data_IF_826058026699
#
_entry.id   IF_826058026699
#
_cell.length_a   1.000
_cell.length_b   1.000
_cell.length_c   1.000
_cell.angle_alpha   90.00
_cell.angle_beta   90.00
_cell.angle_gamma   90.00
#
_symmetry.space_group_name_H-M   'P 1'
#
loop_
_entity.id
_entity.type
_entity.pdbx_description
1 polymer ?
#
# COMPACT_ATOMS: atom_id res chain seq x y z
N UNK A 1 22.08 0.07 -0.55
CA UNK A 1 20.93 0.72 -1.43
C UNK A 1 19.77 -0.32 -1.27
N UNK A 2 18.77 0.50 -1.55
CA UNK A 2 17.29 -0.64 -1.10
C UNK A 2 17.14 -1.62 -1.99
N UNK A 3 17.08 -2.82 -1.51
CA UNK A 3 16.91 -4.06 -2.43
C UNK A 3 15.41 -3.37 -3.01
N UNK A 4 16.21 -3.77 -4.62
CA UNK A 4 15.16 -3.45 -5.84
C UNK A 4 13.80 -4.17 -5.64
N UNK A 5 13.85 -5.04 -5.04
CA UNK A 5 12.36 -5.82 -4.54
C UNK A 5 11.69 -5.01 -3.78
N UNK A 6 12.21 -4.68 -2.63
CA UNK A 6 11.15 -3.46 -2.08
C UNK A 6 10.78 -2.14 -2.43
N UNK A 7 11.55 -1.62 -3.35
CA UNK A 7 11.17 -0.52 -4.30
C UNK A 7 10.14 -1.00 -5.01
N UNK A 8 9.54 -2.17 -5.80
CA UNK A 8 8.84 -2.66 -6.49
C UNK A 8 7.99 -2.84 -5.76
N UNK A 9 7.98 -3.81 -4.56
CA UNK A 9 6.50 -4.03 -3.40
C UNK A 9 5.80 -2.77 -3.16
N UNK A 10 7.10 -1.47 -2.45
CA UNK A 10 6.15 -0.40 -2.43
C UNK A 10 5.45 0.56 -3.60
N UNK A 11 5.87 0.74 -4.90
CA UNK A 11 5.35 0.57 -5.99
C UNK A 11 4.04 0.30 -5.90
N UNK A 12 3.98 -1.03 -6.33
CA UNK A 12 2.95 -1.75 -5.93
C UNK A 12 1.43 -1.69 -5.17
N UNK A 13 2.18 -1.68 -3.72
CA UNK A 13 0.84 -0.83 -2.83
C UNK A 13 0.93 0.23 -3.37
N UNK A 14 1.55 1.59 -3.58
CA UNK A 14 1.01 2.77 -3.87
C UNK A 14 -0.24 2.57 -4.92
N UNK A 15 0.25 1.69 -6.11
CA UNK A 15 -0.80 1.41 -7.31
C UNK A 15 -2.05 0.90 -6.45
N UNK A 16 -1.77 -0.01 -5.97
CA UNK A 16 -3.13 -0.37 -5.57
C UNK A 16 -4.05 0.00 -4.45
N UNK A 17 -3.03 0.89 -3.43
CA UNK A 17 -3.62 2.22 -2.36
C UNK A 17 -4.29 3.08 -3.29
N UNK A 18 -3.86 3.50 -4.77
CA UNK A 18 -4.92 4.19 -5.45
C UNK A 18 -6.14 3.56 -6.35
N UNK A 19 -5.65 2.58 -6.95
CA UNK A 19 -6.59 1.54 -7.26
C UNK A 19 -7.98 1.46 -6.63
N UNK A 20 -7.52 1.13 -4.88
CA UNK A 20 -8.96 0.63 -4.06
C UNK A 20 -9.88 2.38 -3.69
N UNK A 21 -9.06 3.24 -3.71
CA UNK A 21 -9.72 4.49 -3.31
C UNK A 21 -10.32 5.11 -4.14
N UNK A 22 -9.68 5.03 -5.63
CA UNK A 22 -11.05 5.18 -6.69
C UNK A 22 -12.19 4.19 -6.98
N UNK A 23 -11.86 2.81 -6.88
CA UNK A 23 -13.13 2.07 -6.53
C UNK A 23 -14.03 2.31 -5.21
N UNK A 24 -13.68 2.47 -4.40
CA UNK A 24 -14.57 2.82 -3.17
C UNK A 24 -15.47 4.53 -3.50
N UNK A 25 -15.16 5.14 -4.45
CA UNK A 25 -15.74 6.45 -4.79
C UNK A 25 -16.85 5.71 -6.00
N UNK A 26 -16.29 4.78 -6.74
CA UNK A 26 -17.30 4.30 -7.48
C UNK A 26 -18.45 2.92 -7.44
N UNK A 27 -17.90 2.43 -6.45
CA UNK A 27 -18.48 1.25 -6.02
C UNK A 27 -18.89 1.38 -4.28
N UNK A 28 -19.53 2.34 -4.37
CA UNK A 28 -20.07 2.59 -2.40
C UNK A 28 -21.17 1.18 -1.98
N UNK A 29 -21.62 0.74 -3.07
CA UNK A 29 -22.41 -0.49 -2.05
C UNK A 29 -20.88 -1.79 -1.83
N UNK A 30 -19.67 -1.53 -2.45
CA UNK A 30 -18.88 -2.65 -2.14
C UNK A 30 -17.60 -1.79 -0.52
N UNK A 31 -18.16 -0.80 -0.15
CA UNK A 31 -17.33 0.29 0.67
C UNK A 31 -17.06 -0.47 1.76
N UNK A 32 -17.44 -1.76 2.55
CA UNK A 32 -17.26 -2.22 3.53
C UNK A 32 -15.69 -3.29 3.31
N UNK A 33 -16.11 -3.98 1.80
CA UNK A 33 -15.03 -5.05 1.94
C UNK A 33 -13.41 -3.96 0.94
N UNK A 34 -14.02 -2.62 0.16
CA UNK A 34 -12.65 -1.90 0.05
C UNK A 34 -11.92 -1.20 0.91
N UNK A 35 -12.60 -1.00 2.15
CA UNK A 35 -12.22 -0.37 3.28
C UNK A 35 -11.58 -1.45 3.92
N UNK A 36 -12.08 -3.02 4.32
CA UNK A 36 -10.89 -3.52 5.04
C UNK A 36 -9.51 -3.59 3.65
N UNK A 37 -9.64 -4.07 2.52
CA UNK A 37 -9.13 -4.15 1.73
C UNK A 37 -7.75 -3.05 1.94
N UNK A 38 -8.15 -2.09 1.85
CA UNK A 38 -7.14 -0.25 2.42
C UNK A 38 -6.20 -0.71 3.44
N UNK A 39 -7.03 -1.25 4.38
CA UNK A 39 -6.93 -1.10 5.65
C UNK A 39 -5.53 -2.42 5.77
N UNK A 40 -5.86 -3.36 5.18
CA UNK A 40 -4.75 -4.71 5.60
C UNK A 40 -3.63 -4.16 4.23
N UNK A 41 -3.50 -3.24 2.92
CA UNK A 41 -2.53 -2.61 2.48
C UNK A 41 -1.68 -1.58 2.81
N UNK A 42 -2.89 -0.44 3.35
CA UNK A 42 -1.41 0.34 4.78
C UNK A 42 -0.98 -0.09 5.89
N UNK A 43 -1.71 -1.50 5.80
CA UNK A 43 -0.81 -2.22 7.33
C UNK A 43 0.63 -2.87 6.87
N UNK A 44 0.73 -3.91 5.60
CA UNK A 44 1.67 -3.95 5.07
C UNK A 44 2.52 -3.20 4.39
N UNK A 45 1.82 -1.82 4.42
CA UNK A 45 3.44 -0.89 4.27
C UNK A 45 3.69 -0.65 5.11
N UNK A 46 2.90 -0.15 6.07
CA UNK A 46 3.87 -0.08 7.92
C UNK A 46 4.79 -0.91 7.70
N UNK A 47 4.33 -1.92 8.10
CA UNK A 47 5.31 -2.79 8.60
C UNK A 47 6.16 -3.31 7.90
N UNK A 48 6.71 -3.42 6.29
CA UNK A 48 7.69 -3.47 5.56
C UNK A 48 8.58 -1.79 6.04
N UNK A 49 7.90 -0.87 5.96
CA UNK A 49 8.26 0.23 6.67
C UNK A 49 9.46 0.15 8.28
N UNK A 50 8.66 -0.66 9.14
CA UNK A 50 9.26 -0.70 10.50
C UNK A 50 10.13 -1.46 10.27
N UNK A 51 10.23 -2.64 9.83
CA UNK A 51 11.16 -4.40 9.59
C UNK A 51 11.66 -5.10 8.57
N UNK A 52 11.49 -4.33 7.77
CA UNK A 52 11.88 -4.57 6.44
C UNK A 52 12.75 -3.54 5.50
N UNK A 53 12.20 -1.86 5.71
CA UNK A 53 12.89 -1.01 4.64
C UNK A 53 14.30 -0.62 5.41
N UNK A 54 15.34 0.17 4.62
CA UNK A 54 16.23 1.15 5.71
C UNK A 54 15.65 2.05 6.08
N UNK A 55 15.84 2.43 7.27
CA UNK A 55 15.15 3.35 7.75
C UNK A 55 15.31 4.79 7.58
N UNK A 56 16.25 5.33 6.49
CA UNK A 56 16.89 6.48 5.69
C UNK A 56 16.25 6.15 4.64
N UNK A 57 15.82 5.33 4.11
CA UNK A 57 15.22 5.30 2.75
C UNK A 57 13.76 5.71 2.31
N UNK A 58 13.71 6.84 1.74
CA UNK A 58 12.07 7.44 1.41
C UNK A 58 11.67 6.77 -0.58
N UNK A 59 10.79 5.75 -0.48
CA UNK A 59 10.23 5.24 -1.15
C UNK A 59 9.22 5.96 -1.63
N UNK A 60 9.67 6.75 -3.05
CA UNK A 60 8.38 7.72 -3.93
C UNK A 60 7.62 6.89 -4.99
#
# INVERSE_FOLDING_TARGET
MPNEYSVEIHNYLSKKLAEITEKQQEHPEKSAYLQGRLKELQWLREYLGKHIDLKDFKYH
#
